data_IF_677427143364
#
_entry.id   IF_677427143364
#
_cell.length_a   1.000
_cell.length_b   1.000
_cell.length_c   1.000
_cell.angle_alpha   90.00
_cell.angle_beta   90.00
_cell.angle_gamma   90.00
#
_symmetry.space_group_name_H-M   'P 1'
#
loop_
_entity.id
_entity.type
_entity.pdbx_description
1 polymer ?
#
# COMPACT_ATOMS: atom_id res chain seq x y z
N UNK A 1 23.22 -7.49 -15.10
CA UNK A 1 23.01 -6.86 -13.51
C UNK A 1 21.76 -7.84 -13.26
N UNK A 2 21.88 -8.84 -12.60
CA UNK A 2 20.53 -9.66 -12.04
C UNK A 2 19.95 -8.29 -11.22
N UNK A 3 18.83 -8.12 -11.22
CA UNK A 3 18.06 -7.05 -10.71
C UNK A 3 17.18 -8.11 -9.44
N UNK A 4 17.67 -8.02 -7.98
CA UNK A 4 17.35 -8.99 -7.33
C UNK A 4 15.37 -8.62 -6.98
N UNK A 5 14.63 -9.61 -7.27
CA UNK A 5 13.12 -9.21 -7.14
C UNK A 5 13.09 -7.99 -5.98
N UNK A 6 12.32 -7.04 -6.14
CA UNK A 6 11.69 -6.38 -4.87
C UNK A 6 11.03 -6.89 -3.62
N UNK A 7 10.88 -7.01 -2.42
CA UNK A 7 10.17 -7.56 -1.40
C UNK A 7 9.20 -7.65 -1.44
N UNK A 8 8.22 -7.09 -2.48
CA UNK A 8 6.51 -7.25 -2.76
C UNK A 8 6.88 -8.17 -3.96
N UNK A 9 7.44 -8.25 -4.68
CA UNK A 9 7.49 -9.46 -6.01
C UNK A 9 7.91 -10.51 -5.00
N UNK A 10 8.71 -10.97 -4.27
CA UNK A 10 9.08 -12.09 -3.79
C UNK A 10 7.55 -12.70 -2.47
N UNK A 11 6.96 -11.84 -2.16
CA UNK A 11 6.25 -12.11 -0.95
C UNK A 11 5.14 -12.32 -2.28
N UNK A 12 4.43 -11.96 -3.28
CA UNK A 12 3.61 -12.47 -4.26
C UNK A 12 3.83 -13.36 -4.89
N UNK A 13 4.98 -14.08 -5.23
CA UNK A 13 5.17 -15.14 -5.71
C UNK A 13 5.38 -16.12 -4.22
N UNK A 14 5.33 -15.90 -3.32
CA UNK A 14 5.64 -16.75 -2.16
C UNK A 14 4.25 -17.14 -1.51
N UNK A 15 3.34 -16.08 -1.11
CA UNK A 15 2.71 -16.30 -0.34
C UNK A 15 1.25 -15.40 -0.78
N UNK A 16 1.28 -15.32 -2.01
CA UNK A 16 0.05 -14.60 -3.22
C UNK A 16 0.15 -13.09 -2.50
N UNK A 17 -0.44 -12.06 -3.91
CA UNK A 17 -1.50 -10.98 -3.37
C UNK A 17 -1.88 -10.36 -2.49
N UNK A 18 -2.77 -11.16 -1.89
CA UNK A 18 -3.46 -11.85 -0.55
C UNK A 18 -2.90 -11.36 0.16
N UNK A 19 -2.12 -12.26 0.98
CA UNK A 19 -1.56 -12.70 2.56
C UNK A 19 -0.67 -11.17 2.95
N UNK A 20 -1.38 -11.13 4.36
CA UNK A 20 -1.00 -10.08 5.30
C UNK A 20 0.54 -9.95 4.92
N UNK A 21 1.81 -10.10 4.89
CA UNK A 21 3.14 -10.04 4.46
C UNK A 21 3.45 -9.46 3.46
N UNK A 22 2.18 -10.12 2.44
CA UNK A 22 2.51 -8.62 1.14
C UNK A 22 2.24 -7.64 1.46
N UNK A 23 1.23 -7.53 2.19
CA UNK A 23 0.46 -6.04 2.25
C UNK A 23 1.36 -5.40 3.36
N UNK A 24 2.40 -5.96 4.23
CA UNK A 24 3.16 -5.38 5.34
C UNK A 24 3.92 -4.35 4.63
N UNK A 25 4.41 -5.41 3.39
CA UNK A 25 5.78 -4.93 2.19
C UNK A 25 5.08 -3.54 1.22
N UNK A 26 3.85 -3.92 0.98
CA UNK A 26 3.02 -2.72 0.02
C UNK A 26 3.12 -1.60 0.95
N UNK A 27 2.54 -1.79 1.97
CA UNK A 27 2.94 -0.51 2.97
C UNK A 27 4.01 0.42 3.39
N UNK A 28 4.98 -0.55 4.06
CA UNK A 28 6.31 -0.13 3.99
C UNK A 28 6.67 0.64 2.58
N UNK A 29 6.81 0.28 1.98
CA UNK A 29 6.81 1.18 0.19
C UNK A 29 6.46 1.92 -0.50
N UNK A 30 4.72 2.23 0.19
CA UNK A 30 4.31 3.23 0.10
C UNK A 30 4.27 4.89 1.05
N UNK A 31 5.08 4.38 2.12
CA UNK A 31 5.68 5.02 3.24
C UNK A 31 7.00 5.69 2.58
N UNK A 32 7.47 4.52 2.28
CA UNK A 32 8.98 5.35 1.76
C UNK A 32 8.82 5.93 0.54
N UNK A 33 8.35 5.35 -0.73
CA UNK A 33 8.04 6.14 -1.67
C UNK A 33 6.74 7.48 -1.40
N UNK A 34 6.60 8.18 -0.19
CA UNK A 34 5.87 9.16 -0.06
C UNK A 34 6.85 10.05 0.38
N UNK A 35 7.70 9.39 1.51
CA UNK A 35 9.15 10.28 1.95
C UNK A 35 9.82 10.85 0.87
N UNK A 36 9.78 9.97 -0.12
CA UNK A 36 10.62 10.33 -1.32
C UNK A 36 9.95 11.52 -2.37
N UNK A 37 9.12 12.28 -1.98
CA UNK A 37 8.33 12.98 -2.56
C UNK A 37 7.53 11.99 -4.61
N UNK A 38 6.96 10.63 -4.25
CA UNK A 38 6.78 9.84 -5.21
C UNK A 38 5.78 9.31 -4.69
N UNK A 39 4.61 10.28 -4.47
CA UNK A 39 3.37 10.49 -3.59
C UNK A 39 2.04 9.87 -4.09
N UNK A 40 2.37 9.81 -5.79
CA UNK A 40 1.09 8.90 -6.42
C UNK A 40 1.38 7.45 -6.18
N UNK A 41 2.53 6.94 -6.54
CA UNK A 41 2.82 5.44 -6.26
C UNK A 41 2.62 5.14 -4.58
N UNK A 42 2.75 5.73 -3.94
CA UNK A 42 2.58 5.91 -2.57
C UNK A 42 1.25 5.52 -2.55
N UNK A 43 0.20 6.33 -3.02
CA UNK A 43 -1.03 5.84 -3.02
C UNK A 43 -1.80 5.05 -3.40
N UNK A 44 -1.40 4.70 -5.00
CA UNK A 44 -1.49 3.04 -5.72
C UNK A 44 -1.22 1.73 -4.90
N UNK A 45 -0.19 2.27 -3.75
CA UNK A 45 0.48 1.05 -3.18
C UNK A 45 -0.84 0.88 -2.25
N UNK A 46 -1.29 1.90 -1.42
CA UNK A 46 -2.36 1.60 -0.54
C UNK A 46 -3.08 1.25 -0.73
N UNK A 47 -3.80 1.55 -1.77
CA UNK A 47 -5.17 1.31 -2.21
C UNK A 47 -5.12 0.27 -2.74
N UNK A 48 -4.18 -0.53 -3.08
CA UNK A 48 -4.16 -1.93 -3.65
C UNK A 48 -3.79 -2.78 -2.14
N UNK A 49 -3.26 -2.45 -0.98
CA UNK A 49 -3.45 -2.66 -0.30
C UNK A 49 -4.83 -3.04 0.95
N UNK A 50 -5.16 -2.04 0.27
CA UNK A 50 -6.86 -1.77 0.99
C UNK A 50 -7.58 -3.02 0.15
N UNK A 51 -7.78 -2.65 -1.41
CA UNK A 51 -8.71 -3.65 -1.59
C UNK A 51 -8.17 -4.95 -1.56
N UNK A 52 -7.37 -5.56 -1.02
CA UNK A 52 -7.07 -6.83 -0.76
C UNK A 52 -7.53 -7.35 0.83
N UNK A 53 -7.50 -5.83 1.94
CA UNK A 53 -8.21 -6.54 3.26
C UNK A 53 -9.76 -6.32 3.05
N UNK A 54 -10.08 -5.57 2.08
CA UNK A 54 -11.59 -5.60 1.55
C UNK A 54 -11.91 -6.74 1.37
N UNK A 55 -11.34 -8.10 0.45
CA UNK A 55 -11.86 -8.76 -0.12
C UNK A 55 -11.26 -10.12 0.41
N UNK A 56 -10.57 -9.36 1.80
CA UNK A 56 -9.74 -11.02 2.79
C UNK A 56 -10.71 -10.88 3.92
N UNK A 57 -10.33 -9.79 4.25
CA UNK A 57 -11.49 -9.49 6.02
C UNK A 57 -12.87 -8.92 5.92
N UNK A 58 -13.00 -8.30 5.09
CA UNK A 58 -14.30 -7.05 4.91
C UNK A 58 -14.29 -6.20 5.12
N UNK A 59 -14.69 -5.02 4.49
CA UNK A 59 -14.96 -3.17 4.66
C UNK A 59 -14.65 -2.97 6.09
N UNK A 60 -15.60 -3.60 7.17
CA UNK A 60 -15.80 -2.87 8.49
C UNK A 60 -14.48 -3.46 9.62
N UNK A 61 -13.54 -4.46 9.03
CA UNK A 61 -12.69 -4.95 9.98
C UNK A 61 -11.67 -3.49 10.21
N UNK A 62 -11.44 -3.82 11.38
CA UNK A 62 -10.35 -2.64 12.07
C UNK A 62 -9.35 -2.32 11.34
N UNK A 63 -8.55 -3.67 10.54
CA UNK A 63 -7.13 -3.12 9.76
C UNK A 63 -7.30 -2.67 8.62
N UNK A 64 -9.04 -3.15 8.28
CA UNK A 64 -9.20 -2.37 6.51
C UNK A 64 -9.85 -1.06 6.99
N UNK A 65 -10.03 -0.65 8.00
CA UNK A 65 -11.10 0.87 8.55
C UNK A 65 -9.52 1.63 8.67
N UNK A 66 -8.67 0.60 9.77
CA UNK A 66 -7.13 1.96 9.59
C UNK A 66 -6.59 2.19 8.63
N UNK A 67 -6.39 1.00 7.58
CA UNK A 67 -5.79 1.67 5.87
C UNK A 67 -6.57 2.22 4.61
N UNK A 68 -8.15 2.37 4.99
CA UNK A 68 -8.59 3.76 4.50
C UNK A 68 -8.16 4.59 5.40
N UNK A 69 -8.10 4.87 6.36
CA UNK A 69 -7.79 6.37 6.76
C UNK A 69 -6.22 6.71 6.34
N UNK A 70 -5.54 6.09 6.00
CA UNK A 70 -4.03 6.47 5.55
C UNK A 70 -4.14 6.54 3.86
N UNK A 71 -5.34 6.00 3.25
CA UNK A 71 -5.80 6.27 2.18
C UNK A 71 -6.13 8.09 1.34
N UNK A 72 -7.15 7.80 2.47
CA UNK A 72 -7.65 9.29 2.75
C UNK A 72 -6.80 10.42 3.09
N UNK A 73 -5.81 10.06 3.81
CA UNK A 73 -4.51 11.08 4.32
C UNK A 73 -3.86 11.02 3.15
N UNK A 74 -3.32 10.09 2.37
CA UNK A 74 -2.67 10.50 0.73
C UNK A 74 -3.75 10.95 0.42
N UNK A 75 -4.61 11.13 -0.21
CA UNK A 75 -5.33 11.97 -1.09
C UNK A 75 -5.59 13.16 -0.69
N UNK A 76 -5.78 14.01 0.80
CA UNK A 76 -6.07 14.68 1.27
C UNK A 76 -4.59 15.67 1.28
N UNK A 77 -3.53 15.06 1.19
CA UNK A 77 -2.34 15.58 0.89
C UNK A 77 -2.03 15.81 -0.12
N UNK A 78 -2.66 14.75 -0.93
CA UNK A 78 -2.24 15.59 -2.60
C UNK A 78 -2.86 16.57 -2.88
N UNK A 79 -4.34 16.92 -2.40
CA UNK A 79 -4.81 17.68 -3.16
C UNK A 79 -4.94 19.39 -2.45
N UNK A 80 -4.19 18.90 -1.55
CA UNK A 80 -3.58 20.01 -0.75
C UNK A 80 -2.35 20.62 -0.54
N UNK A 81 -1.52 20.24 -1.60
CA UNK A 81 -0.33 20.86 -2.27
C UNK A 81 -0.91 21.80 -3.02
N UNK A 82 0.13 23.15 -2.64
CA UNK A 82 -0.08 24.65 -3.84
C UNK A 82 0.43 24.38 -4.94
N UNK A 83 -0.21 24.56 -5.99
CA UNK A 83 0.53 24.73 -7.34
C UNK A 83 1.96 25.83 -7.29
#
# INVERSE_FOLDING_TARGET
>A
MTTAPGAVAVSEATLGPGHPTTGACLSNLATTHWALGRRVEALAMAERWVAVLEATLGPDHPDTVLRLRNVSLYRRLLDEEPA
#
